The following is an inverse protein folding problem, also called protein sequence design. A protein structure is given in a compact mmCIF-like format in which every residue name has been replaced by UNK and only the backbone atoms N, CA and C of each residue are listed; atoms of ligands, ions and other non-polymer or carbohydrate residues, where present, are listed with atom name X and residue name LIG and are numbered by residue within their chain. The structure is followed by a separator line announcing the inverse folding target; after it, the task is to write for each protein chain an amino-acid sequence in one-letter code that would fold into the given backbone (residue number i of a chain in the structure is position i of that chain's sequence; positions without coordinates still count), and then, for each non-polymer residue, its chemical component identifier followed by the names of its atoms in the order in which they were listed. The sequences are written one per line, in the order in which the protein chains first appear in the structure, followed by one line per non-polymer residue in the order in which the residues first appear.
data_IF_104883387887
#
_entry.id   IF_104883387887
#
_cell.length_a   1.000
_cell.length_b   1.000
_cell.length_c   1.000
_cell.angle_alpha   90.00
_cell.angle_beta   90.00
_cell.angle_gamma   90.00
#
_symmetry.space_group_name_H-M   'P 1'
#
loop_
_entity.id
_entity.type
_entity.pdbx_description
1 polymer ?
2 non-polymer ?
3 non-polymer ?
4 non-polymer ?
5 water ?
#
# COMPACT_ATOMS: atom_id res chain seq x y z
N UNK A 2 -4.91 -24.21 11.91
CA UNK A 2 -3.56 -23.75 11.56
C UNK A 2 -3.65 -22.36 10.92
N UNK A 3 -2.67 -21.48 11.18
CA UNK A 3 -2.60 -20.18 10.49
C UNK A 3 -3.88 -19.36 10.70
N UNK A 4 -4.38 -19.34 11.94
CA UNK A 4 -5.66 -18.68 12.22
C UNK A 4 -5.38 -17.24 12.64
N UNK A 5 -5.94 -16.24 11.95
CA UNK A 5 -5.64 -14.85 12.33
C UNK A 5 -6.45 -14.45 13.55
N UNK A 6 -5.91 -13.49 14.27
CA UNK A 6 -6.62 -12.84 15.37
C UNK A 6 -6.42 -11.35 15.21
N UNK A 7 -7.23 -10.54 15.88
CA UNK A 7 -7.09 -9.08 15.73
C UNK A 7 -5.67 -8.55 16.01
N UNK A 8 -4.88 -9.28 16.81
CA UNK A 8 -3.51 -8.82 17.06
C UNK A 8 -2.62 -8.83 15.82
N UNK A 9 -3.00 -9.56 14.77
CA UNK A 9 -2.22 -9.55 13.53
C UNK A 9 -2.46 -8.30 12.68
N UNK A 10 -3.40 -7.46 13.06
CA UNK A 10 -3.62 -6.14 12.47
C UNK A 10 -4.10 -6.21 11.01
N UNK A 11 -4.86 -7.25 10.66
CA UNK A 11 -5.37 -7.38 9.29
C UNK A 11 -6.62 -6.50 9.13
N UNK A 12 -6.64 -5.68 8.09
CA UNK A 12 -7.77 -4.80 7.83
C UNK A 12 -8.20 -4.93 6.36
N UNK A 13 -9.45 -4.54 6.11
CA UNK A 13 -10.08 -4.67 4.79
C UNK A 13 -10.87 -3.41 4.47
N UNK A 14 -10.84 -2.97 3.22
CA UNK A 14 -11.73 -1.91 2.82
C UNK A 14 -13.17 -2.38 2.68
N UNK A 15 -14.12 -1.49 3.03
CA UNK A 15 -15.50 -1.88 2.81
C UNK A 15 -15.75 -2.19 1.34
N UNK A 16 -15.03 -1.52 0.43
CA UNK A 16 -15.19 -1.70 -1.00
C UNK A 16 -14.61 -3.00 -1.54
N UNK A 17 -13.90 -3.78 -0.70
CA UNK A 17 -13.22 -5.00 -1.14
C UNK A 17 -14.22 -6.14 -1.13
N UNK A 18 -14.54 -6.65 0.06
CA UNK A 18 -15.58 -7.66 0.19
C UNK A 18 -16.94 -7.16 -0.29
N UNK A 19 -17.19 -5.83 -0.26
CA UNK A 19 -18.39 -5.22 -0.80
C UNK A 19 -18.43 -5.05 -2.31
N UNK A 20 -17.36 -5.38 -3.05
CA UNK A 20 -17.40 -5.20 -4.50
C UNK A 20 -18.50 -6.08 -5.14
N UNK A 21 -19.41 -5.45 -5.88
CA UNK A 21 -20.54 -6.17 -6.47
C UNK A 21 -20.18 -6.89 -7.76
N UNK A 22 -18.96 -6.71 -8.27
CA UNK A 22 -18.56 -7.45 -9.45
C UNK A 22 -18.78 -6.76 -10.77
N UNK A 23 -19.16 -5.47 -10.79
CA UNK A 23 -19.18 -4.74 -12.05
C UNK A 23 -17.78 -4.52 -12.60
N UNK A 24 -17.54 -4.88 -13.87
CA UNK A 24 -16.24 -4.67 -14.48
C UNK A 24 -16.47 -3.89 -15.81
N UNK A 25 -15.45 -3.55 -16.62
CA UNK A 25 -15.74 -2.72 -17.82
C UNK A 25 -16.65 -3.42 -18.80
N UNK A 26 -16.77 -4.74 -18.69
CA UNK A 26 -17.55 -5.53 -19.64
C UNK A 26 -18.65 -6.31 -18.99
N UNK A 27 -19.03 -6.02 -17.76
CA UNK A 27 -19.94 -6.90 -17.04
C UNK A 27 -20.75 -6.18 -15.98
N UNK A 28 -22.01 -6.60 -15.84
CA UNK A 28 -22.88 -6.13 -14.78
C UNK A 28 -22.56 -6.82 -13.45
N UNK A 29 -23.14 -6.28 -12.37
CA UNK A 29 -22.88 -6.81 -11.03
C UNK A 29 -23.31 -8.27 -10.93
N UNK A 30 -22.51 -9.07 -10.22
CA UNK A 30 -22.86 -10.47 -9.96
C UNK A 30 -23.28 -10.74 -8.52
N UNK A 31 -23.18 -9.73 -7.65
CA UNK A 31 -23.54 -9.87 -6.25
C UNK A 31 -24.31 -8.64 -5.81
N UNK A 32 -25.21 -8.85 -4.83
CA UNK A 32 -25.91 -7.74 -4.22
C UNK A 32 -24.97 -6.90 -3.34
N UNK A 33 -25.35 -5.64 -3.18
CA UNK A 33 -24.61 -4.76 -2.29
C UNK A 33 -24.68 -5.27 -0.86
N UNK A 34 -23.59 -5.04 -0.12
CA UNK A 34 -23.50 -5.42 1.28
C UNK A 34 -23.74 -4.20 2.15
N UNK A 35 -24.43 -4.42 3.27
CA UNK A 35 -24.50 -3.39 4.30
C UNK A 35 -23.14 -3.38 5.01
N UNK A 36 -22.51 -2.20 5.18
CA UNK A 36 -21.28 -2.12 5.96
C UNK A 36 -21.34 -2.82 7.30
N UNK A 37 -22.51 -2.79 7.97
CA UNK A 37 -22.66 -3.46 9.24
C UNK A 37 -22.40 -4.96 9.09
N UNK A 38 -22.93 -5.55 8.02
CA UNK A 38 -22.71 -6.98 7.80
C UNK A 38 -21.24 -7.29 7.52
N UNK A 39 -20.60 -6.46 6.69
CA UNK A 39 -19.18 -6.67 6.41
C UNK A 39 -18.35 -6.60 7.69
N UNK A 40 -18.64 -5.64 8.57
CA UNK A 40 -17.88 -5.54 9.83
C UNK A 40 -18.05 -6.82 10.64
N UNK A 41 -19.28 -7.32 10.74
CA UNK A 41 -19.54 -8.54 11.51
C UNK A 41 -18.82 -9.74 10.90
N UNK A 42 -18.92 -9.89 9.56
CA UNK A 42 -18.34 -11.09 8.95
C UNK A 42 -16.82 -11.06 9.01
N UNK A 43 -16.24 -9.87 8.83
CA UNK A 43 -14.78 -9.76 8.90
C UNK A 43 -14.28 -10.03 10.31
N UNK A 44 -15.01 -9.52 11.31
CA UNK A 44 -14.62 -9.76 12.69
C UNK A 44 -14.64 -11.25 13.00
N UNK A 45 -15.64 -11.96 12.49
CA UNK A 45 -15.71 -13.40 12.72
C UNK A 45 -14.53 -14.14 12.10
N UNK A 46 -13.98 -13.62 11.01
CA UNK A 46 -12.80 -14.22 10.34
C UNK A 46 -11.48 -13.91 11.05
N UNK A 47 -11.48 -13.00 12.04
CA UNK A 47 -10.28 -12.64 12.74
C UNK A 47 -9.67 -11.32 12.33
N UNK A 48 -10.36 -10.51 11.54
CA UNK A 48 -9.84 -9.20 11.15
C UNK A 48 -9.73 -8.28 12.37
N UNK A 49 -8.84 -7.30 12.24
CA UNK A 49 -8.63 -6.24 13.22
C UNK A 49 -9.51 -5.03 12.93
N UNK A 50 -9.77 -4.74 11.66
CA UNK A 50 -10.52 -3.52 11.38
C UNK A 50 -10.87 -3.39 9.92
N UNK A 51 -11.48 -2.25 9.61
CA UNK A 51 -11.99 -1.94 8.29
C UNK A 51 -11.58 -0.52 7.96
N UNK A 52 -11.64 -0.23 6.65
CA UNK A 52 -11.39 1.11 6.13
C UNK A 52 -12.51 1.46 5.15
N UNK A 53 -12.58 2.76 4.82
CA UNK A 53 -13.70 3.20 4.00
C UNK A 53 -13.34 4.41 3.16
N UNK A 54 -13.99 4.50 1.98
CA UNK A 54 -14.17 5.79 1.31
C UNK A 54 -15.42 6.42 1.88
N UNK A 55 -15.46 7.76 1.86
CA UNK A 55 -16.66 8.47 2.30
C UNK A 55 -17.92 7.86 1.71
N UNK A 56 -17.93 7.64 0.40
CA UNK A 56 -19.13 7.21 -0.30
C UNK A 56 -19.43 5.70 -0.17
N UNK A 57 -18.55 4.91 0.46
CA UNK A 57 -18.86 3.53 0.83
C UNK A 57 -19.70 3.52 2.08
N UNK A 58 -19.40 4.45 3.00
CA UNK A 58 -20.07 4.44 4.30
C UNK A 58 -21.37 5.25 4.25
N UNK A 59 -21.36 6.38 3.54
CA UNK A 59 -22.54 7.24 3.43
C UNK A 59 -22.83 7.40 1.94
N UNK A 60 -23.95 6.91 1.42
CA UNK A 60 -24.24 7.09 -0.02
C UNK A 60 -24.11 8.53 -0.44
N UNK A 61 -23.48 8.74 -1.59
CA UNK A 61 -23.34 10.09 -2.14
C UNK A 61 -24.68 10.80 -2.18
N UNK A 62 -24.68 12.04 -1.71
CA UNK A 62 -25.89 12.84 -1.73
C UNK A 62 -26.81 12.68 -0.53
N UNK A 63 -26.36 12.01 0.52
CA UNK A 63 -27.20 11.78 1.69
C UNK A 63 -27.47 13.08 2.44
N UNK A 64 -28.67 13.17 3.02
CA UNK A 64 -28.99 14.29 3.90
C UNK A 64 -28.28 14.11 5.24
N UNK A 65 -28.24 15.20 6.01
CA UNK A 65 -27.57 15.13 7.31
C UNK A 65 -28.19 14.07 8.21
N UNK A 66 -29.52 13.94 8.17
CA UNK A 66 -30.15 12.94 9.03
C UNK A 66 -29.76 11.52 8.59
N UNK A 67 -29.74 11.29 7.27
CA UNK A 67 -29.35 9.97 6.77
C UNK A 67 -27.89 9.70 7.11
N UNK A 68 -27.04 10.73 6.97
CA UNK A 68 -25.63 10.56 7.28
C UNK A 68 -25.46 10.17 8.74
N UNK A 69 -26.21 10.82 9.63
CA UNK A 69 -26.08 10.51 11.04
C UNK A 69 -26.50 9.06 11.32
N UNK A 70 -27.54 8.56 10.66
CA UNK A 70 -27.98 7.20 10.92
C UNK A 70 -26.99 6.18 10.37
N UNK A 71 -26.43 6.45 9.18
CA UNK A 71 -25.41 5.55 8.64
C UNK A 71 -24.23 5.42 9.59
N UNK A 72 -23.74 6.55 10.10
CA UNK A 72 -22.61 6.51 11.01
C UNK A 72 -22.98 5.80 12.31
N UNK A 73 -24.17 6.09 12.84
CA UNK A 73 -24.60 5.47 14.09
C UNK A 73 -24.61 3.95 13.99
N UNK A 74 -25.17 3.40 12.90
CA UNK A 74 -25.22 1.96 12.73
C UNK A 74 -23.82 1.39 12.59
N UNK A 75 -22.96 2.11 11.86
CA UNK A 75 -21.60 1.63 11.68
C UNK A 75 -20.85 1.62 13.01
N UNK A 76 -20.99 2.70 13.79
CA UNK A 76 -20.39 2.77 15.12
C UNK A 76 -20.86 1.62 16.01
N UNK A 77 -22.16 1.27 15.93
CA UNK A 77 -22.64 0.17 16.75
C UNK A 77 -22.04 -1.17 16.32
N UNK A 78 -21.82 -1.37 15.01
CA UNK A 78 -21.16 -2.59 14.55
C UNK A 78 -19.70 -2.67 15.03
N UNK A 79 -18.99 -1.53 15.01
CA UNK A 79 -17.64 -1.49 15.57
C UNK A 79 -17.66 -1.83 17.05
N UNK A 80 -18.61 -1.25 17.79
CA UNK A 80 -18.68 -1.51 19.22
C UNK A 80 -19.04 -2.96 19.53
N UNK A 81 -19.91 -3.57 18.71
CA UNK A 81 -20.34 -4.94 18.92
C UNK A 81 -19.22 -5.96 18.68
N UNK A 82 -18.27 -5.61 17.82
CA UNK A 82 -17.22 -6.53 17.37
C UNK A 82 -15.83 -6.24 17.91
N UNK A 83 -15.57 -5.01 18.34
CA UNK A 83 -14.25 -4.58 18.70
C UNK A 83 -13.39 -4.24 17.49
N UNK A 84 -13.98 -4.18 16.31
CA UNK A 84 -13.23 -3.76 15.13
C UNK A 84 -12.84 -2.29 15.18
N UNK A 85 -11.70 -1.96 14.58
CA UNK A 85 -11.17 -0.61 14.52
C UNK A 85 -11.29 -0.06 13.10
N UNK A 86 -11.09 1.25 12.96
CA UNK A 86 -11.03 1.95 11.66
C UNK A 86 -9.70 2.68 11.56
N UNK A 87 -8.65 2.03 11.08
CA UNK A 87 -7.33 2.69 11.12
C UNK A 87 -7.08 3.65 10.01
N UNK A 88 -7.88 3.63 8.94
CA UNK A 88 -7.55 4.46 7.79
C UNK A 88 -8.87 4.73 7.07
N UNK A 89 -8.94 5.91 6.45
CA UNK A 89 -10.05 6.24 5.55
C UNK A 89 -9.50 7.05 4.38
N UNK A 90 -10.37 7.25 3.41
CA UNK A 90 -10.01 7.89 2.15
C UNK A 90 -11.25 8.51 1.52
N UNK A 91 -11.04 9.32 0.49
CA UNK A 91 -12.12 10.03 -0.18
C UNK A 91 -12.31 9.37 -1.54
N UNK A 92 -13.57 9.26 -1.97
CA UNK A 92 -13.83 8.83 -3.36
C UNK A 92 -13.80 10.07 -4.25
N UNK A 93 -12.68 10.26 -4.97
CA UNK A 93 -12.54 11.34 -5.95
C UNK A 93 -12.41 10.75 -7.35
N UNK A 94 -13.15 9.65 -7.59
CA UNK A 94 -13.02 9.00 -8.90
C UNK A 94 -14.32 8.49 -9.51
N UNK A 95 -15.34 8.18 -8.73
CA UNK A 95 -16.53 7.53 -9.29
C UNK A 95 -17.47 8.52 -9.96
N UNK A 96 -17.79 9.60 -9.26
CA UNK A 96 -18.74 10.58 -9.79
C UNK A 96 -18.23 11.20 -11.09
N UNK A 97 -19.10 11.36 -12.09
CA UNK A 97 -18.67 11.98 -13.36
C UNK A 97 -18.00 13.34 -13.22
N UNK A 98 -18.27 14.09 -12.15
CA UNK A 98 -17.64 15.39 -12.03
C UNK A 98 -16.12 15.25 -11.99
N UNK A 99 -15.62 14.09 -11.55
CA UNK A 99 -14.18 13.86 -11.41
C UNK A 99 -13.56 13.27 -12.66
N UNK A 100 -14.27 13.33 -13.79
CA UNK A 100 -13.78 12.64 -14.98
C UNK A 100 -12.40 13.11 -15.45
N UNK A 101 -11.99 14.34 -15.12
CA UNK A 101 -10.66 14.83 -15.45
C UNK A 101 -9.79 14.99 -14.23
N UNK A 102 -10.21 14.44 -13.11
CA UNK A 102 -9.45 14.57 -11.89
C UNK A 102 -10.24 15.21 -10.77
N UNK A 103 -9.63 15.14 -9.57
CA UNK A 103 -10.15 15.86 -8.42
C UNK A 103 -9.20 17.01 -8.15
N UNK A 104 -8.11 16.75 -7.41
CA UNK A 104 -7.20 17.83 -7.07
C UNK A 104 -6.50 18.46 -8.28
N UNK A 105 -6.39 17.74 -9.40
CA UNK A 105 -5.74 18.27 -10.61
C UNK A 105 -6.70 18.36 -11.80
N UNK A 106 -8.00 18.37 -11.55
CA UNK A 106 -8.95 18.67 -12.63
C UNK A 106 -8.60 19.99 -13.31
N UNK A 107 -8.78 20.06 -14.64
CA UNK A 107 -8.51 21.33 -15.29
C UNK A 107 -9.49 22.41 -14.79
N UNK A 108 -10.74 22.04 -14.48
CA UNK A 108 -11.69 23.00 -13.95
C UNK A 108 -11.40 23.33 -12.48
N UNK A 109 -11.17 24.62 -12.22
CA UNK A 109 -10.80 25.04 -10.88
C UNK A 109 -11.93 24.78 -9.90
N UNK A 110 -13.19 24.96 -10.31
CA UNK A 110 -14.30 24.70 -9.40
C UNK A 110 -14.36 23.24 -8.95
N UNK A 111 -13.95 22.31 -9.82
CA UNK A 111 -13.92 20.90 -9.43
C UNK A 111 -12.80 20.67 -8.42
N UNK A 112 -11.63 21.32 -8.62
CA UNK A 112 -10.54 21.15 -7.66
C UNK A 112 -10.97 21.64 -6.27
N UNK A 113 -11.68 22.77 -6.20
CA UNK A 113 -12.13 23.27 -4.91
C UNK A 113 -13.14 22.33 -4.27
N UNK A 114 -14.04 21.77 -5.08
CA UNK A 114 -15.00 20.79 -4.60
C UNK A 114 -14.31 19.56 -4.05
N UNK A 115 -13.32 19.03 -4.77
CA UNK A 115 -12.61 17.85 -4.31
C UNK A 115 -11.97 18.11 -2.95
N UNK A 116 -11.38 19.30 -2.75
CA UNK A 116 -10.79 19.60 -1.45
C UNK A 116 -11.85 19.65 -0.36
N UNK A 117 -12.99 20.28 -0.63
CA UNK A 117 -14.04 20.34 0.39
C UNK A 117 -14.58 18.95 0.72
N UNK A 118 -14.73 18.08 -0.30
CA UNK A 118 -15.23 16.72 -0.05
C UNK A 118 -14.22 15.96 0.82
N UNK A 119 -12.93 16.12 0.53
CA UNK A 119 -11.90 15.46 1.35
C UNK A 119 -11.94 15.96 2.80
N UNK A 120 -11.99 17.29 2.98
CA UNK A 120 -11.92 17.84 4.33
C UNK A 120 -13.10 17.36 5.18
N UNK A 121 -14.31 17.29 4.58
CA UNK A 121 -15.47 16.75 5.30
C UNK A 121 -15.19 15.34 5.80
N UNK A 122 -14.54 14.54 4.97
CA UNK A 122 -14.29 13.16 5.36
C UNK A 122 -13.13 12.98 6.32
N UNK A 123 -12.12 13.87 6.27
CA UNK A 123 -11.08 13.86 7.29
C UNK A 123 -11.69 14.01 8.68
N UNK A 124 -12.65 14.94 8.82
CA UNK A 124 -13.31 15.10 10.12
C UNK A 124 -13.95 13.79 10.57
N UNK A 125 -14.65 13.11 9.67
CA UNK A 125 -15.31 11.86 10.03
C UNK A 125 -14.29 10.79 10.35
N UNK A 126 -13.24 10.70 9.55
CA UNK A 126 -12.20 9.70 9.79
C UNK A 126 -11.60 9.85 11.18
N UNK A 127 -11.29 11.09 11.58
CA UNK A 127 -10.77 11.34 12.92
C UNK A 127 -11.78 10.91 13.97
N UNK A 128 -13.06 11.25 13.77
CA UNK A 128 -14.09 10.83 14.74
C UNK A 128 -14.11 9.32 14.92
N UNK A 129 -13.88 8.56 13.85
CA UNK A 129 -13.92 7.10 13.93
C UNK A 129 -12.58 6.49 14.33
N UNK A 130 -11.54 7.28 14.59
CA UNK A 130 -10.31 6.77 15.13
C UNK A 130 -9.19 6.55 14.14
N UNK A 131 -9.35 7.00 12.89
CA UNK A 131 -8.33 6.70 11.89
C UNK A 131 -7.03 7.44 12.15
N UNK A 132 -5.91 6.76 11.90
CA UNK A 132 -4.59 7.34 12.08
C UNK A 132 -3.97 7.76 10.75
N UNK A 133 -4.50 7.25 9.65
CA UNK A 133 -3.97 7.52 8.33
C UNK A 133 -5.12 7.91 7.42
N UNK A 134 -4.86 8.89 6.57
CA UNK A 134 -5.83 9.28 5.55
C UNK A 134 -5.17 9.08 4.21
N UNK A 135 -5.75 8.19 3.36
CA UNK A 135 -5.13 7.83 2.08
C UNK A 135 -5.68 8.69 0.96
N UNK A 136 -4.80 9.10 0.04
CA UNK A 136 -5.20 9.77 -1.20
C UNK A 136 -4.75 8.91 -2.36
N UNK A 137 -5.71 8.46 -3.17
CA UNK A 137 -5.40 7.73 -4.41
C UNK A 137 -5.94 8.60 -5.54
N UNK A 138 -5.03 9.20 -6.27
CA UNK A 138 -5.41 10.13 -7.32
C UNK A 138 -5.69 9.40 -8.63
N UNK A 139 -6.70 8.52 -8.61
CA UNK A 139 -6.93 7.64 -9.75
C UNK A 139 -7.35 8.37 -11.00
N UNK A 140 -7.98 9.54 -10.87
CA UNK A 140 -8.38 10.34 -12.03
C UNK A 140 -7.39 11.43 -12.40
N UNK A 141 -6.23 11.53 -11.70
CA UNK A 141 -5.26 12.58 -11.96
C UNK A 141 -4.35 12.07 -13.07
N UNK A 142 -4.50 12.60 -14.27
CA UNK A 142 -3.66 12.10 -15.37
C UNK A 142 -4.31 12.45 -16.70
N UNK A 143 -4.09 11.59 -17.69
CA UNK A 143 -4.47 11.99 -19.05
C UNK A 143 -4.45 10.79 -19.97
N UNK A 144 -5.22 10.89 -21.07
CA UNK A 144 -5.11 9.96 -22.18
C UNK A 144 -4.36 10.53 -23.37
N UNK A 145 -4.08 11.82 -23.37
CA UNK A 145 -3.47 12.51 -24.50
C UNK A 145 -2.55 13.60 -23.99
N UNK A 146 -1.58 13.96 -24.82
CA UNK A 146 -0.49 14.81 -24.34
C UNK A 146 -0.87 16.24 -24.12
N UNK A 147 -1.83 16.77 -24.88
CA UNK A 147 -2.17 18.17 -24.75
C UNK A 147 -3.09 18.47 -23.60
N UNK A 148 -3.77 17.44 -23.07
CA UNK A 148 -4.87 17.61 -22.15
C UNK A 148 -4.43 18.02 -20.75
N UNK A 149 -3.17 17.80 -20.40
CA UNK A 149 -2.70 18.03 -19.04
C UNK A 149 -1.27 18.52 -19.12
N UNK A 150 -1.02 19.76 -18.70
CA UNK A 150 0.35 20.21 -18.51
C UNK A 150 0.78 19.71 -17.15
N UNK A 151 1.75 18.79 -17.13
CA UNK A 151 2.03 18.07 -15.90
C UNK A 151 2.68 18.94 -14.85
N UNK A 152 3.54 19.90 -15.24
CA UNK A 152 4.08 20.83 -14.25
C UNK A 152 2.96 21.61 -13.59
N UNK A 153 1.99 22.13 -14.37
CA UNK A 153 0.89 22.84 -13.75
C UNK A 153 0.08 21.89 -12.86
N UNK A 154 -0.14 20.66 -13.32
CA UNK A 154 -0.89 19.71 -12.50
C UNK A 154 -0.17 19.42 -11.19
N UNK A 155 1.15 19.23 -11.22
CA UNK A 155 1.88 19.02 -9.97
C UNK A 155 1.82 20.25 -9.07
N UNK A 156 1.80 21.45 -9.66
CA UNK A 156 1.55 22.67 -8.86
C UNK A 156 0.21 22.57 -8.14
N UNK A 157 -0.83 22.16 -8.85
CA UNK A 157 -2.15 22.03 -8.22
C UNK A 157 -2.17 20.92 -7.18
N UNK A 158 -1.48 19.81 -7.46
CA UNK A 158 -1.47 18.71 -6.50
C UNK A 158 -0.74 19.12 -5.22
N UNK A 159 0.39 19.84 -5.35
CA UNK A 159 1.06 20.37 -4.17
C UNK A 159 0.18 21.33 -3.41
N UNK A 160 -0.54 22.23 -4.11
CA UNK A 160 -1.43 23.15 -3.41
C UNK A 160 -2.46 22.40 -2.60
N UNK A 161 -3.07 21.37 -3.18
CA UNK A 161 -4.09 20.59 -2.50
C UNK A 161 -3.52 19.91 -1.25
N UNK A 162 -2.40 19.18 -1.39
CA UNK A 162 -1.85 18.50 -0.22
C UNK A 162 -1.39 19.49 0.84
N UNK A 163 -0.87 20.66 0.43
CA UNK A 163 -0.48 21.67 1.41
C UNK A 163 -1.67 22.19 2.18
N UNK A 164 -2.79 22.48 1.49
CA UNK A 164 -4.01 22.90 2.17
C UNK A 164 -4.54 21.84 3.13
N UNK A 165 -4.48 20.56 2.74
CA UNK A 165 -4.94 19.51 3.64
C UNK A 165 -4.06 19.42 4.89
N UNK A 166 -2.74 19.59 4.72
CA UNK A 166 -1.85 19.66 5.88
C UNK A 166 -2.11 20.89 6.75
N UNK A 167 -2.38 22.03 6.12
CA UNK A 167 -2.76 23.21 6.90
C UNK A 167 -4.05 22.95 7.66
N UNK A 168 -4.98 22.22 7.05
CA UNK A 168 -6.25 21.94 7.72
C UNK A 168 -6.04 21.05 8.95
N UNK A 169 -5.34 19.92 8.79
CA UNK A 169 -5.21 19.00 9.94
C UNK A 169 -4.42 19.68 11.07
N UNK A 170 -3.42 20.48 10.72
CA UNK A 170 -2.65 21.23 11.73
C UNK A 170 -3.55 22.21 12.46
N UNK A 171 -4.42 22.90 11.71
CA UNK A 171 -5.33 23.89 12.30
C UNK A 171 -6.29 23.27 13.31
N UNK A 172 -6.68 22.01 13.12
CA UNK A 172 -7.60 21.32 14.00
C UNK A 172 -6.89 20.56 15.11
N UNK A 173 -5.56 20.51 15.12
CA UNK A 173 -4.85 19.71 16.09
C UNK A 173 -4.98 18.22 15.92
N UNK A 174 -5.30 17.76 14.72
CA UNK A 174 -5.43 16.31 14.50
C UNK A 174 -4.07 15.64 14.38
N UNK A 175 -4.00 14.36 14.81
CA UNK A 175 -2.76 13.59 14.70
C UNK A 175 -2.68 12.76 13.43
N UNK A 176 -3.74 12.77 12.63
CA UNK A 176 -3.79 11.92 11.44
C UNK A 176 -2.73 12.35 10.44
N UNK A 177 -2.20 11.38 9.72
CA UNK A 177 -1.19 11.65 8.69
C UNK A 177 -1.71 11.16 7.35
N UNK A 178 -1.12 11.66 6.27
CA UNK A 178 -1.58 11.35 4.91
C UNK A 178 -0.66 10.31 4.27
N UNK A 179 -1.24 9.48 3.40
CA UNK A 179 -0.45 8.49 2.68
C UNK A 179 -0.94 8.51 1.24
N UNK A 180 -0.03 8.77 0.30
CA UNK A 180 -0.38 8.78 -1.13
C UNK A 180 -0.22 7.37 -1.67
N UNK A 181 -1.26 6.89 -2.37
CA UNK A 181 -1.24 5.57 -2.99
C UNK A 181 -0.94 5.70 -4.47
N UNK A 182 0.24 5.32 -4.94
CA UNK A 182 0.56 5.43 -6.38
C UNK A 182 -0.14 4.37 -7.18
N UNK A 183 -0.34 4.67 -8.46
CA UNK A 183 -0.78 3.67 -9.45
C UNK A 183 -0.33 4.21 -10.79
N UNK A 184 0.16 3.37 -11.71
CA UNK A 184 0.74 3.93 -12.94
C UNK A 184 -0.28 4.31 -14.00
N UNK A 185 -1.38 3.57 -14.06
CA UNK A 185 -2.39 3.78 -15.09
C UNK A 185 -3.65 3.09 -14.58
N UNK A 186 -4.79 3.40 -15.22
CA UNK A 186 -6.10 2.77 -15.04
C UNK A 186 -6.75 3.35 -13.79
N UNK A 187 -7.77 4.22 -13.94
CA UNK A 187 -8.58 4.42 -15.15
C UNK A 187 -8.01 5.42 -16.13
N UNK A 188 -7.10 6.31 -15.75
CA UNK A 188 -6.53 7.20 -16.79
C UNK A 188 -5.43 6.49 -17.56
N UNK A 189 -5.18 6.98 -18.78
CA UNK A 189 -4.16 6.35 -19.61
C UNK A 189 -2.79 6.33 -18.95
N UNK A 190 -2.41 7.46 -18.33
CA UNK A 190 -1.31 7.51 -17.41
C UNK A 190 -1.73 8.35 -16.22
N UNK A 191 -1.37 7.89 -15.02
CA UNK A 191 -1.72 8.56 -13.75
C UNK A 191 -0.51 9.30 -13.22
N UNK A 192 -0.74 10.51 -12.72
CA UNK A 192 0.35 11.26 -12.09
C UNK A 192 0.82 10.59 -10.79
N UNK A 193 2.10 10.76 -10.46
CA UNK A 193 2.74 10.03 -9.37
C UNK A 193 2.58 8.51 -9.53
N UNK A 194 3.12 7.94 -10.61
CA UNK A 194 2.71 6.59 -11.01
C UNK A 194 3.35 5.48 -10.19
N UNK A 195 4.35 5.75 -9.36
CA UNK A 195 5.08 4.73 -8.62
C UNK A 195 5.42 5.28 -7.24
N UNK A 196 5.80 4.35 -6.34
CA UNK A 196 6.34 4.72 -5.03
C UNK A 196 7.40 5.81 -5.16
N UNK A 197 8.31 5.68 -6.13
CA UNK A 197 9.39 6.64 -6.21
C UNK A 197 8.87 8.02 -6.54
N UNK A 198 7.97 8.12 -7.52
CA UNK A 198 7.44 9.43 -7.89
C UNK A 198 6.69 10.08 -6.74
N UNK A 199 5.95 9.28 -5.96
CA UNK A 199 5.24 9.80 -4.78
C UNK A 199 6.21 10.25 -3.71
N UNK A 200 7.24 9.45 -3.42
CA UNK A 200 8.23 9.88 -2.42
C UNK A 200 8.89 11.19 -2.83
N UNK A 201 9.21 11.33 -4.13
CA UNK A 201 9.89 12.53 -4.60
C UNK A 201 8.99 13.74 -4.46
N UNK A 202 7.70 13.57 -4.80
CA UNK A 202 6.75 14.67 -4.69
C UNK A 202 6.59 15.16 -3.23
N UNK A 203 6.51 14.21 -2.28
CA UNK A 203 6.33 14.59 -0.86
C UNK A 203 7.43 15.52 -0.41
N UNK A 204 8.64 15.34 -0.94
CA UNK A 204 9.77 16.17 -0.47
C UNK A 204 9.63 17.62 -0.89
N UNK A 205 8.72 17.94 -1.81
CA UNK A 205 8.45 19.33 -2.19
C UNK A 205 7.24 19.92 -1.49
N UNK A 206 6.60 19.18 -0.58
CA UNK A 206 5.45 19.74 0.12
C UNK A 206 5.93 20.64 1.26
N UNK A 207 5.03 21.51 1.75
CA UNK A 207 5.42 22.45 2.80
C UNK A 207 5.83 21.76 4.09
N UNK A 208 5.11 20.70 4.49
CA UNK A 208 5.33 19.98 5.74
C UNK A 208 5.51 18.50 5.40
N UNK A 209 6.67 18.13 4.84
CA UNK A 209 6.82 16.75 4.33
C UNK A 209 6.64 15.69 5.38
N UNK A 210 6.89 15.99 6.66
CA UNK A 210 6.76 14.99 7.70
C UNK A 210 5.34 14.45 7.85
N UNK A 211 4.32 15.17 7.32
CA UNK A 211 2.94 14.75 7.47
C UNK A 211 2.52 13.73 6.42
N UNK A 212 3.38 13.44 5.44
CA UNK A 212 2.97 12.63 4.28
C UNK A 212 3.92 11.47 4.06
N UNK A 213 3.31 10.30 3.77
CA UNK A 213 4.05 9.11 3.42
C UNK A 213 3.37 8.43 2.25
N UNK A 214 3.68 7.16 2.05
CA UNK A 214 3.08 6.42 0.94
C UNK A 214 2.24 5.27 1.47
N UNK A 215 1.26 4.87 0.65
CA UNK A 215 0.43 3.67 0.83
C UNK A 215 0.61 2.83 -0.44
N UNK A 216 1.74 2.14 -0.58
CA UNK A 216 1.98 1.36 -1.81
C UNK A 216 1.08 0.16 -1.86
N UNK A 217 0.68 -0.21 -3.08
CA UNK A 217 -0.13 -1.41 -3.31
C UNK A 217 0.64 -2.41 -4.16
N UNK A 218 0.68 -3.68 -3.71
CA UNK A 218 1.39 -4.74 -4.42
C UNK A 218 1.13 -4.68 -5.92
N UNK A 219 -0.15 -4.74 -6.31
CA UNK A 219 -0.47 -4.88 -7.72
C UNK A 219 -0.10 -3.64 -8.52
N UNK A 220 -0.10 -2.48 -7.88
CA UNK A 220 0.14 -1.27 -8.66
C UNK A 220 1.59 -1.17 -9.08
N UNK A 221 2.52 -1.48 -8.19
CA UNK A 221 3.90 -1.43 -8.63
C UNK A 221 4.16 -2.54 -9.65
N UNK A 222 3.50 -3.70 -9.48
CA UNK A 222 3.67 -4.77 -10.47
C UNK A 222 3.07 -4.43 -11.82
N UNK A 223 2.06 -3.55 -11.88
CA UNK A 223 1.53 -3.09 -13.18
C UNK A 223 2.56 -2.29 -13.96
N UNK A 224 3.61 -1.80 -13.31
CA UNK A 224 4.73 -1.20 -14.02
C UNK A 224 5.90 -2.16 -14.16
N UNK A 225 5.70 -3.43 -13.83
CA UNK A 225 6.79 -4.39 -13.90
C UNK A 225 7.86 -4.20 -12.84
N UNK A 226 7.60 -3.39 -11.82
CA UNK A 226 8.59 -3.10 -10.79
C UNK A 226 8.56 -4.17 -9.71
N UNK A 227 9.64 -4.21 -8.93
CA UNK A 227 9.79 -5.19 -7.84
C UNK A 227 9.21 -4.53 -6.59
N UNK A 228 8.09 -5.09 -6.11
CA UNK A 228 7.39 -4.44 -5.00
C UNK A 228 8.21 -4.49 -3.72
N UNK A 229 8.83 -5.61 -3.33
CA UNK A 229 9.71 -5.54 -2.14
C UNK A 229 10.80 -4.48 -2.26
N UNK A 230 11.39 -4.27 -3.44
CA UNK A 230 12.40 -3.21 -3.56
C UNK A 230 11.81 -1.84 -3.28
N UNK A 231 10.62 -1.54 -3.84
CA UNK A 231 10.00 -0.24 -3.63
C UNK A 231 9.63 -0.03 -2.18
N UNK A 232 9.17 -1.10 -1.52
CA UNK A 232 8.87 -1.03 -0.09
C UNK A 232 10.13 -0.76 0.70
N UNK A 233 11.24 -1.42 0.33
CA UNK A 233 12.50 -1.14 1.01
C UNK A 233 12.90 0.33 0.86
N UNK A 234 12.72 0.92 -0.34
CA UNK A 234 13.04 2.34 -0.47
C UNK A 234 12.11 3.21 0.37
N UNK A 235 10.82 2.87 0.45
CA UNK A 235 9.90 3.64 1.29
C UNK A 235 10.30 3.53 2.76
N UNK A 236 10.70 2.34 3.21
CA UNK A 236 11.14 2.17 4.59
C UNK A 236 12.42 2.93 4.84
N UNK A 237 13.36 2.88 3.88
CA UNK A 237 14.61 3.62 3.98
C UNK A 237 14.37 5.09 4.17
N UNK A 238 13.32 5.63 3.52
CA UNK A 238 12.94 7.04 3.62
C UNK A 238 12.11 7.35 4.85
N UNK A 239 11.68 6.33 5.62
CA UNK A 239 10.85 6.55 6.78
C UNK A 239 9.42 6.87 6.43
N UNK A 240 8.95 6.41 5.26
CA UNK A 240 7.66 6.87 4.72
C UNK A 240 6.64 5.74 4.50
N UNK A 241 6.85 4.54 5.02
CA UNK A 241 5.84 3.48 4.88
C UNK A 241 4.77 3.65 5.96
N UNK A 242 3.77 4.49 5.66
CA UNK A 242 2.74 4.78 6.66
C UNK A 242 1.63 3.75 6.67
N UNK A 243 1.47 2.99 5.59
CA UNK A 243 0.35 2.07 5.40
C UNK A 243 0.73 1.26 4.17
N UNK A 244 0.04 0.14 3.98
CA UNK A 244 0.33 -0.69 2.81
C UNK A 244 -0.96 -1.35 2.36
N UNK A 245 -1.07 -1.60 1.05
CA UNK A 245 -2.19 -2.33 0.49
C UNK A 245 -1.67 -3.64 -0.08
N UNK A 246 -2.23 -4.75 0.44
CA UNK A 246 -1.76 -6.08 0.09
C UNK A 246 -2.77 -6.74 -0.84
N UNK A 247 -2.27 -7.33 -1.93
CA UNK A 247 -3.13 -8.05 -2.88
C UNK A 247 -2.21 -8.83 -3.83
N UNK A 248 -2.79 -9.36 -4.89
CA UNK A 248 -2.03 -10.08 -5.91
C UNK A 248 -2.31 -9.59 -7.33
N UNK A 249 -1.31 -9.79 -8.19
CA UNK A 249 -1.36 -9.28 -9.56
C UNK A 249 -0.48 -10.17 -10.41
N UNK A 250 -0.97 -10.57 -11.59
CA UNK A 250 -0.15 -11.37 -12.51
C UNK A 250 0.44 -10.43 -13.56
N UNK A 251 1.47 -9.70 -13.17
CA UNK A 251 2.26 -8.97 -14.14
C UNK A 251 1.60 -7.72 -14.70
N UNK A 252 2.03 -7.35 -15.90
CA UNK A 252 1.68 -6.06 -16.49
C UNK A 252 0.41 -6.23 -17.29
N UNK A 253 -0.69 -5.77 -16.72
CA UNK A 253 -2.02 -5.84 -17.33
C UNK A 253 -2.93 -5.00 -16.42
N UNK A 254 -4.23 -5.04 -16.68
CA UNK A 254 -5.20 -4.34 -15.85
C UNK A 254 -5.02 -4.66 -14.36
N UNK A 255 -5.52 -3.79 -13.50
CA UNK A 255 -5.41 -3.97 -12.05
C UNK A 255 -6.32 -5.11 -11.61
N UNK A 256 -5.72 -6.25 -11.23
CA UNK A 256 -6.51 -7.44 -10.94
C UNK A 256 -7.04 -7.48 -9.51
N UNK A 257 -6.28 -6.95 -8.55
CA UNK A 257 -6.71 -6.94 -7.14
C UNK A 257 -7.04 -8.37 -6.65
N UNK A 258 -6.18 -9.34 -6.99
CA UNK A 258 -6.40 -10.70 -6.50
C UNK A 258 -6.16 -10.76 -5.00
N UNK A 259 -6.60 -11.85 -4.38
CA UNK A 259 -6.31 -11.97 -2.95
C UNK A 259 -4.79 -12.10 -2.72
N UNK A 260 -4.34 -11.60 -1.57
CA UNK A 260 -2.93 -11.62 -1.27
C UNK A 260 -2.38 -13.05 -1.27
N UNK A 261 -1.20 -13.22 -1.88
CA UNK A 261 -0.60 -14.53 -2.05
C UNK A 261 -0.84 -15.07 -3.43
N UNK A 262 -1.97 -14.73 -4.04
CA UNK A 262 -2.13 -15.00 -5.47
C UNK A 262 -1.25 -14.02 -6.27
N UNK A 263 -1.16 -14.23 -7.56
CA UNK A 263 -0.25 -13.45 -8.36
C UNK A 263 1.15 -13.97 -8.14
N UNK A 264 2.05 -13.06 -7.76
CA UNK A 264 3.48 -13.38 -7.67
C UNK A 264 3.78 -13.87 -6.27
N UNK A 265 3.78 -15.19 -6.10
CA UNK A 265 3.92 -15.78 -4.76
C UNK A 265 5.29 -15.51 -4.16
N UNK A 266 6.36 -15.67 -4.96
CA UNK A 266 7.69 -15.40 -4.40
C UNK A 266 7.85 -13.96 -3.99
N UNK A 267 7.28 -13.01 -4.74
CA UNK A 267 7.34 -11.61 -4.31
C UNK A 267 6.57 -11.39 -3.02
N UNK A 268 5.48 -12.14 -2.83
CA UNK A 268 4.72 -12.05 -1.58
C UNK A 268 5.57 -12.54 -0.41
N UNK A 269 6.31 -13.63 -0.61
CA UNK A 269 7.24 -14.13 0.40
C UNK A 269 8.30 -13.08 0.75
N UNK A 270 8.95 -12.49 -0.26
CA UNK A 270 10.00 -11.51 0.08
C UNK A 270 9.41 -10.23 0.68
N UNK A 271 8.19 -9.87 0.31
CA UNK A 271 7.54 -8.73 0.96
C UNK A 271 7.32 -9.02 2.43
N UNK A 272 6.72 -10.17 2.76
CA UNK A 272 6.46 -10.48 4.17
C UNK A 272 7.77 -10.53 4.95
N UNK A 273 8.80 -11.16 4.35
CA UNK A 273 10.11 -11.19 4.99
C UNK A 273 10.58 -9.78 5.33
N UNK A 274 10.43 -8.84 4.40
CA UNK A 274 10.90 -7.47 4.64
C UNK A 274 10.04 -6.75 5.68
N UNK A 275 8.71 -6.84 5.57
CA UNK A 275 7.88 -6.15 6.55
C UNK A 275 8.18 -6.64 7.96
N UNK A 276 8.38 -7.96 8.12
CA UNK A 276 8.61 -8.50 9.46
C UNK A 276 10.01 -8.17 9.94
N UNK A 277 11.02 -8.25 9.05
CA UNK A 277 12.38 -7.90 9.47
C UNK A 277 12.50 -6.41 9.81
N UNK A 278 11.81 -5.53 9.09
CA UNK A 278 11.88 -4.10 9.36
C UNK A 278 11.00 -3.70 10.52
N UNK A 279 10.17 -4.60 11.01
CA UNK A 279 9.31 -4.23 12.14
C UNK A 279 8.21 -3.27 11.77
N UNK A 280 7.71 -3.35 10.54
CA UNK A 280 6.57 -2.53 10.17
C UNK A 280 5.43 -2.80 11.14
N UNK A 281 4.86 -1.73 11.69
CA UNK A 281 3.87 -1.84 12.75
C UNK A 281 2.48 -1.36 12.34
N UNK A 282 2.28 -0.94 11.09
CA UNK A 282 1.01 -0.46 10.63
C UNK A 282 0.06 -1.59 10.27
N UNK A 283 -1.12 -1.20 9.81
CA UNK A 283 -2.11 -2.20 9.38
C UNK A 283 -1.61 -3.04 8.21
N UNK A 284 -2.00 -4.32 8.23
CA UNK A 284 -1.82 -5.20 7.06
C UNK A 284 -3.15 -5.16 6.34
N UNK A 285 -3.29 -4.21 5.43
CA UNK A 285 -4.57 -3.89 4.79
C UNK A 285 -4.67 -4.59 3.45
N UNK A 286 -5.79 -5.23 3.19
CA UNK A 286 -6.01 -5.90 1.91
C UNK A 286 -6.91 -5.04 1.05
N UNK A 287 -6.40 -4.65 -0.12
CA UNK A 287 -7.19 -3.95 -1.12
C UNK A 287 -7.35 -4.94 -2.25
N UNK A 288 -8.37 -5.77 -2.15
CA UNK A 288 -8.52 -6.85 -3.11
C UNK A 288 -9.97 -6.91 -3.53
N UNK A 289 -10.25 -7.65 -4.61
CA UNK A 289 -11.63 -7.82 -5.07
C UNK A 289 -11.85 -9.33 -5.16
N UNK A 290 -12.78 -9.91 -4.41
CA UNK A 290 -13.14 -11.30 -4.70
C UNK A 290 -13.67 -11.38 -6.13
N UNK A 291 -13.16 -12.33 -6.92
CA UNK A 291 -13.56 -12.39 -8.34
C UNK A 291 -15.06 -12.47 -8.50
N UNK A 292 -15.54 -11.87 -9.59
CA UNK A 292 -16.98 -11.80 -9.77
C UNK A 292 -17.64 -13.15 -10.06
N UNK A 293 -16.84 -14.22 -10.28
CA UNK A 293 -17.34 -15.59 -10.34
C UNK A 293 -17.88 -16.06 -9.01
N UNK A 294 -17.52 -15.40 -7.91
CA UNK A 294 -17.84 -15.93 -6.59
C UNK A 294 -19.21 -15.44 -6.09
N UNK A 295 -19.85 -16.29 -5.27
CA UNK A 295 -21.01 -15.85 -4.50
C UNK A 295 -20.54 -15.31 -3.14
N UNK A 296 -21.49 -15.01 -2.25
CA UNK A 296 -21.09 -14.44 -0.97
C UNK A 296 -20.24 -15.38 -0.15
N UNK A 297 -20.49 -16.68 -0.17
CA UNK A 297 -19.57 -17.59 0.51
C UNK A 297 -18.14 -17.50 -0.03
N UNK A 298 -17.99 -17.36 -1.36
CA UNK A 298 -16.67 -17.21 -1.94
C UNK A 298 -16.00 -15.91 -1.55
N UNK A 299 -16.78 -14.84 -1.36
CA UNK A 299 -16.22 -13.58 -0.86
C UNK A 299 -15.48 -13.81 0.46
N UNK A 300 -16.14 -14.47 1.41
CA UNK A 300 -15.51 -14.64 2.73
C UNK A 300 -14.37 -15.63 2.66
N UNK A 301 -14.45 -16.63 1.76
CA UNK A 301 -13.33 -17.56 1.59
C UNK A 301 -12.12 -16.81 1.05
N UNK A 302 -12.36 -15.87 0.12
CA UNK A 302 -11.28 -15.09 -0.45
C UNK A 302 -10.64 -14.19 0.61
N UNK A 303 -11.45 -13.53 1.43
CA UNK A 303 -10.91 -12.68 2.50
C UNK A 303 -10.12 -13.52 3.49
N UNK A 304 -10.64 -14.70 3.85
CA UNK A 304 -9.91 -15.53 4.78
C UNK A 304 -8.57 -15.93 4.19
N UNK A 305 -8.53 -16.19 2.88
CA UNK A 305 -7.30 -16.63 2.24
C UNK A 305 -6.23 -15.54 2.22
N UNK A 306 -6.62 -14.27 2.16
CA UNK A 306 -5.63 -13.18 2.27
C UNK A 306 -4.83 -13.30 3.56
N UNK A 307 -5.55 -13.48 4.67
CA UNK A 307 -4.91 -13.53 5.97
C UNK A 307 -4.13 -14.81 6.18
N UNK A 308 -4.71 -15.94 5.75
CA UNK A 308 -3.99 -17.22 5.83
C UNK A 308 -2.66 -17.15 5.09
N UNK A 309 -2.67 -16.59 3.87
CA UNK A 309 -1.44 -16.58 3.08
C UNK A 309 -0.39 -15.69 3.73
N UNK A 310 -0.80 -14.55 4.30
CA UNK A 310 0.17 -13.74 5.02
C UNK A 310 0.80 -14.54 6.15
N UNK A 311 -0.02 -15.26 6.92
CA UNK A 311 0.50 -15.97 8.10
C UNK A 311 1.40 -17.15 7.68
N UNK A 312 1.07 -17.84 6.58
CA UNK A 312 1.97 -18.91 6.12
C UNK A 312 3.31 -18.31 5.71
N UNK A 313 3.27 -17.23 4.91
CA UNK A 313 4.55 -16.64 4.46
C UNK A 313 5.36 -16.09 5.62
N UNK A 314 4.69 -15.53 6.63
CA UNK A 314 5.39 -15.06 7.81
C UNK A 314 6.15 -16.18 8.50
N UNK A 315 5.50 -17.34 8.64
CA UNK A 315 6.16 -18.49 9.25
C UNK A 315 7.38 -18.92 8.42
N UNK A 316 7.20 -19.05 7.10
CA UNK A 316 8.29 -19.55 6.24
C UNK A 316 9.46 -18.54 6.17
N UNK A 317 9.15 -17.23 6.12
CA UNK A 317 10.24 -16.26 6.09
C UNK A 317 11.02 -16.26 7.41
N UNK A 318 10.31 -16.39 8.54
CA UNK A 318 10.98 -16.41 9.84
C UNK A 318 11.86 -17.65 9.96
N UNK A 319 11.37 -18.78 9.44
CA UNK A 319 12.18 -20.01 9.47
C UNK A 319 13.42 -19.85 8.60
N UNK A 320 13.28 -19.23 7.43
CA UNK A 320 14.42 -18.95 6.59
C UNK A 320 15.49 -18.15 7.34
N UNK A 321 15.09 -17.02 7.94
CA UNK A 321 16.11 -16.13 8.53
C UNK A 321 16.74 -16.75 9.78
N UNK A 322 16.02 -17.65 10.46
CA UNK A 322 16.52 -18.29 11.68
C UNK A 322 17.35 -19.54 11.43
N UNK A 323 17.34 -20.08 10.24
CA UNK A 323 18.04 -21.33 9.94
C UNK A 323 19.55 -21.10 9.94
N UNK A 324 20.33 -21.80 10.78
CA UNK A 324 21.78 -21.60 10.76
C UNK A 324 22.41 -21.82 9.40
N UNK A 325 21.86 -22.74 8.59
CA UNK A 325 22.40 -22.97 7.26
C UNK A 325 22.18 -21.75 6.35
N UNK A 326 21.02 -21.08 6.51
CA UNK A 326 20.80 -19.84 5.77
C UNK A 326 21.73 -18.75 6.27
N UNK A 327 21.89 -18.64 7.59
CA UNK A 327 22.81 -17.62 8.11
C UNK A 327 24.23 -17.81 7.59
N UNK A 328 24.68 -19.07 7.48
CA UNK A 328 25.98 -19.32 6.88
C UNK A 328 25.99 -18.94 5.39
N UNK A 329 24.89 -19.23 4.68
CA UNK A 329 24.85 -18.88 3.26
C UNK A 329 24.84 -17.36 3.05
N UNK A 330 24.17 -16.64 3.92
CA UNK A 330 24.17 -15.18 3.86
C UNK A 330 25.57 -14.63 4.08
N UNK A 331 26.35 -15.22 4.99
CA UNK A 331 27.75 -14.79 5.10
C UNK A 331 28.56 -15.19 3.86
N UNK A 332 28.30 -16.37 3.29
CA UNK A 332 29.02 -16.80 2.09
C UNK A 332 28.77 -15.85 0.92
N UNK A 333 27.58 -15.24 0.87
CA UNK A 333 27.20 -14.30 -0.18
C UNK A 333 27.50 -12.85 0.19
N UNK A 334 28.17 -12.62 1.33
CA UNK A 334 28.64 -11.31 1.79
C UNK A 334 27.51 -10.33 2.07
N UNK A 335 26.35 -10.82 2.50
CA UNK A 335 25.33 -9.88 2.96
C UNK A 335 25.78 -9.14 4.24
N UNK A 336 26.66 -9.74 5.04
CA UNK A 336 27.23 -9.02 6.17
C UNK A 336 28.08 -7.85 5.68
N UNK A 337 28.87 -8.05 4.62
CA UNK A 337 29.73 -6.98 4.13
C UNK A 337 28.92 -5.86 3.49
N UNK A 338 27.75 -6.18 2.89
CA UNK A 338 26.89 -5.14 2.31
C UNK A 338 26.43 -4.15 3.37
N UNK A 339 26.26 -4.62 4.62
CA UNK A 339 25.78 -3.78 5.71
C UNK A 339 26.90 -2.98 6.40
N UNK A 340 28.14 -3.15 5.99
CA UNK A 340 29.26 -2.41 6.56
C UNK A 340 29.53 -1.15 5.74
N UNK A 341 29.87 -0.02 6.37
CA UNK A 341 30.21 1.19 5.61
C UNK A 341 31.35 0.94 4.63
N UNK A 342 31.22 1.55 3.44
CA UNK A 342 32.24 1.42 2.41
C UNK A 342 33.53 2.12 2.82
N UNK A 343 33.42 3.29 3.44
CA UNK A 343 34.62 4.11 3.69
C UNK A 343 34.43 4.96 4.95
N UNK A 344 34.22 4.29 6.09
CA UNK A 344 34.14 4.99 7.36
C UNK A 344 35.46 5.65 7.70
N UNK A 345 36.55 5.22 7.06
CA UNK A 345 37.87 5.85 7.19
C UNK A 345 37.92 7.24 6.54
N UNK A 346 36.93 7.56 5.72
CA UNK A 346 36.82 8.88 5.12
C UNK A 346 37.43 8.96 3.74
N UNK A 347 37.15 10.09 3.08
CA UNK A 347 37.53 10.27 1.69
C UNK A 347 39.04 10.25 1.52
N UNK A 348 39.78 11.03 2.34
CA UNK A 348 41.22 11.09 2.13
C UNK A 348 41.86 9.73 2.35
N UNK A 349 41.40 8.98 3.35
CA UNK A 349 41.93 7.64 3.57
C UNK A 349 41.67 6.72 2.38
N UNK A 350 40.46 6.81 1.81
CA UNK A 350 40.15 6.04 0.59
C UNK A 350 41.07 6.41 -0.57
N UNK A 351 41.28 7.72 -0.80
CA UNK A 351 42.15 8.18 -1.88
C UNK A 351 43.58 7.72 -1.68
N UNK A 352 44.02 7.57 -0.43
CA UNK A 352 45.39 7.19 -0.14
C UNK A 352 45.57 5.66 0.00
N UNK A 353 44.48 4.90 -0.09
CA UNK A 353 44.50 3.46 0.13
C UNK A 353 44.85 2.74 -1.18
N UNK A 354 46.10 2.29 -1.29
CA UNK A 354 46.52 1.59 -2.49
C UNK A 354 45.80 0.25 -2.68
N UNK A 355 45.29 -0.37 -1.61
CA UNK A 355 44.53 -1.61 -1.79
C UNK A 355 43.18 -1.38 -2.46
N UNK A 356 42.74 -0.12 -2.57
CA UNK A 356 41.48 0.22 -3.23
C UNK A 356 41.63 0.49 -4.72
N UNK A 357 42.85 0.54 -5.23
CA UNK A 357 42.99 0.82 -6.64
C UNK A 357 44.30 0.30 -7.21
N UNK A 358 45.40 0.98 -6.86
CA UNK A 358 46.69 0.67 -7.48
C UNK A 358 47.09 -0.78 -7.27
N UNK A 359 46.78 -1.34 -6.10
CA UNK A 359 47.15 -2.71 -5.74
C UNK A 359 45.93 -3.62 -5.57
N UNK A 360 44.76 -3.21 -6.06
CA UNK A 360 43.58 -4.07 -5.97
C UNK A 360 43.65 -5.14 -7.05
N UNK A 361 43.53 -6.39 -6.64
CA UNK A 361 43.57 -7.52 -7.56
C UNK A 361 42.16 -7.74 -8.09
N UNK A 362 41.89 -7.10 -9.22
CA UNK A 362 40.56 -7.09 -9.82
C UNK A 362 40.16 -8.48 -10.27
N UNK A 363 41.13 -9.26 -10.78
CA UNK A 363 40.81 -10.60 -11.27
C UNK A 363 40.47 -11.56 -10.13
N UNK A 364 41.18 -11.43 -9.00
CA UNK A 364 40.87 -12.31 -7.88
C UNK A 364 39.50 -12.00 -7.31
N UNK A 365 39.16 -10.71 -7.24
CA UNK A 365 37.83 -10.32 -6.78
C UNK A 365 36.77 -10.83 -7.75
N UNK A 366 37.01 -10.67 -9.06
CA UNK A 366 36.02 -11.09 -10.06
C UNK A 366 35.77 -12.57 -10.01
N UNK A 367 36.79 -13.35 -9.64
CA UNK A 367 36.63 -14.80 -9.68
C UNK A 367 35.80 -15.34 -8.51
N UNK A 368 35.56 -14.53 -7.46
CA UNK A 368 34.84 -15.01 -6.28
C UNK A 368 33.35 -15.09 -6.61
N UNK A 369 32.81 -16.31 -6.59
CA UNK A 369 31.38 -16.45 -6.85
C UNK A 369 30.55 -15.85 -5.73
N UNK A 370 29.36 -15.35 -6.09
CA UNK A 370 28.54 -14.75 -5.03
C UNK A 370 27.69 -15.77 -4.28
N UNK A 371 27.55 -17.01 -4.79
CA UNK A 371 26.80 -18.08 -4.12
C UNK A 371 25.32 -17.74 -3.95
N UNK A 372 24.78 -16.86 -4.84
CA UNK A 372 23.38 -16.45 -4.70
C UNK A 372 22.41 -17.57 -5.08
N UNK A 373 22.80 -18.50 -5.98
CA UNK A 373 21.83 -19.55 -6.35
C UNK A 373 21.59 -20.51 -5.19
N UNK A 374 22.65 -20.89 -4.46
CA UNK A 374 22.48 -21.73 -3.28
C UNK A 374 21.60 -21.04 -2.24
N UNK A 375 21.86 -19.75 -1.99
CA UNK A 375 21.02 -18.99 -1.07
C UNK A 375 19.56 -18.99 -1.51
N UNK A 376 19.32 -18.78 -2.81
CA UNK A 376 17.93 -18.69 -3.28
C UNK A 376 17.23 -20.04 -3.27
N UNK A 377 17.96 -21.15 -3.48
CA UNK A 377 17.32 -22.45 -3.37
C UNK A 377 17.01 -22.79 -1.90
N UNK A 378 17.85 -22.32 -0.95
CA UNK A 378 17.42 -22.45 0.45
C UNK A 378 16.13 -21.67 0.70
N UNK A 379 16.00 -20.47 0.09
CA UNK A 379 14.79 -19.69 0.26
C UNK A 379 13.59 -20.41 -0.36
N UNK A 380 13.78 -21.01 -1.53
CA UNK A 380 12.70 -21.77 -2.15
C UNK A 380 12.30 -22.98 -1.32
N UNK A 381 13.31 -23.74 -0.83
CA UNK A 381 13.01 -24.89 0.03
C UNK A 381 12.24 -24.45 1.28
N UNK A 382 12.61 -23.33 1.89
CA UNK A 382 11.85 -22.84 3.05
C UNK A 382 10.42 -22.45 2.68
N UNK A 383 10.25 -21.72 1.59
CA UNK A 383 8.92 -21.29 1.17
C UNK A 383 8.02 -22.50 0.93
N UNK A 384 8.56 -23.57 0.31
CA UNK A 384 7.77 -24.73 -0.07
C UNK A 384 7.68 -25.76 1.06
N UNK A 385 8.36 -25.54 2.17
CA UNK A 385 8.36 -26.57 3.22
C UNK A 385 9.05 -27.83 2.74
N UNK A 386 10.18 -27.68 2.04
CA UNK A 386 10.91 -28.80 1.46
C UNK A 386 12.35 -28.79 1.96
N UNK A 387 12.53 -28.59 3.26
CA UNK A 387 13.84 -28.69 3.92
C UNK A 387 13.92 -30.01 4.66
X LIG B 1 -9.84 2.93 -4.71
X LIG B 1 -8.63 2.34 -5.42
X LIG B 1 -7.75 1.58 -4.44
X LIG B 1 -7.42 2.49 -3.27
X LIG B 1 -8.70 2.98 -2.64
X LIG B 1 -8.38 3.83 -1.44
X LIG B 1 -10.68 1.87 -4.26
X LIG B 1 -9.08 1.47 -6.46
X LIG B 1 -6.53 1.15 -5.04
X LIG B 1 -6.68 1.76 -2.29
X LIG B 1 -9.40 3.74 -3.61
X LIG B 1 -7.52 4.88 -1.85
X LIG C 1 -5.31 0.24 -3.24
X LIG D 1 -5.40 -2.14 -7.35
#
# INVERSE_FOLDING_TARGET
MNYQPTPEDRFTFGLWTVGWQGRDPFGDATRRALDPVESVRRLAELGAHGVTFHDDDLIPFGSSDSEREEHVKRFRQALDDTGMKVPMATTNLFTHPVFKDGGFTANDRDVRRYALRKTIRNIDLAVELGAETYVAWGGREGAESGGAKDVRDALDRMKEAFDLLGEYVTSQGYDIRFAIEPKPNEPRGDILLPTVGHALAFIERLERPELYGVNPEVGHEQMAGLNFPHGIAQALWAGKLFHIDLNGQNGIKYDQDLRFGAGDLRAAFWLVDLLESAGYSGPRHFDFKPPRTEDFDGVWASAAGCMRNYLILKERAAAFRADPEVQEALRASRLDELARPTAADGLQALLDDRSAFEEFDVDAAAARGMAFERLDQLAMDHLLGARG
GLC C1 C2 C3 C4 C5 C6 O1 O2 O3 O4 O5 O6
MG MG
MN MN
#
